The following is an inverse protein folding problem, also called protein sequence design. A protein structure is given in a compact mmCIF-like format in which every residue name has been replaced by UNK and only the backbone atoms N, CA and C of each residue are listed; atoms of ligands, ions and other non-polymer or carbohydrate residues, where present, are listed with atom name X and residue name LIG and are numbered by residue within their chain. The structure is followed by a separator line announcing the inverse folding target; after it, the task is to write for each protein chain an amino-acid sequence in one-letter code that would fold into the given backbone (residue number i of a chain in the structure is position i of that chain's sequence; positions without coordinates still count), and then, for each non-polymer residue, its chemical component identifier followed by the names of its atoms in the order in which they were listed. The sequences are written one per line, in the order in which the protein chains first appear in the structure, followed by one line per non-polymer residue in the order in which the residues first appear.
data_IF_360067404649
#
_entry.id   IF_360067404649
#
_cell.length_a   1.000
_cell.length_b   1.000
_cell.length_c   1.000
_cell.angle_alpha   90.00
_cell.angle_beta   90.00
_cell.angle_gamma   90.00
#
_symmetry.space_group_name_H-M   'P 1'
#
loop_
_entity.id
_entity.type
_entity.pdbx_description
1 polymer ?
#
# COMPACT_ATOMS: atom_id res chain seq x y z
N UNK A 1 7.58 21.90 24.89
CA UNK A 1 7.45 21.63 24.57
C UNK A 1 7.76 20.89 24.25
N UNK A 2 6.95 20.54 24.39
CA UNK A 2 7.54 19.84 23.80
C UNK A 2 7.81 18.81 23.74
N UNK A 3 7.99 18.83 23.59
CA UNK A 3 8.09 18.04 23.91
C UNK A 3 8.17 17.40 23.29
N UNK A 4 8.00 16.90 23.58
CA UNK A 4 7.77 15.82 23.31
C UNK A 4 7.49 15.67 22.17
N UNK A 5 7.88 15.70 21.87
CA UNK A 5 7.83 15.30 21.40
C UNK A 5 8.49 14.65 20.96
N UNK A 6 8.30 14.35 20.51
CA UNK A 6 9.07 13.63 20.69
C UNK A 6 9.05 12.81 20.26
N UNK A 7 8.25 12.82 20.23
CA UNK A 7 8.14 11.78 19.95
C UNK A 7 7.97 11.94 18.49
N UNK A 8 7.80 12.54 18.31
CA UNK A 8 7.94 12.87 17.30
C UNK A 8 8.11 12.46 16.37
N UNK A 9 7.82 11.71 16.40
CA UNK A 9 7.32 10.65 15.37
C UNK A 9 6.36 11.21 14.19
N UNK A 10 6.70 12.40 13.58
CA UNK A 10 5.80 12.74 12.53
C UNK A 10 6.35 12.23 11.16
N UNK A 11 5.95 11.87 10.68
CA UNK A 11 6.19 11.17 9.30
C UNK A 11 6.63 12.18 8.35
N UNK A 12 7.61 12.12 7.74
CA UNK A 12 8.11 13.18 7.12
C UNK A 12 8.11 13.36 5.46
N UNK A 13 7.84 13.59 4.79
CA UNK A 13 8.23 13.41 3.32
C UNK A 13 9.71 12.42 3.08
N UNK A 14 10.59 13.02 3.70
CA UNK A 14 11.84 11.96 3.03
C UNK A 14 11.74 10.69 3.14
N UNK A 15 11.06 10.69 4.95
CA UNK A 15 10.91 8.92 5.06
C UNK A 15 9.92 8.19 4.24
N UNK A 16 8.80 9.32 4.17
CA UNK A 16 7.66 8.59 3.27
C UNK A 16 8.37 7.98 2.09
N UNK A 17 9.10 8.77 1.13
CA UNK A 17 9.76 8.13 0.00
C UNK A 17 10.57 7.36 -0.20
N UNK A 18 10.97 6.54 1.42
CA UNK A 18 11.79 5.58 1.24
C UNK A 18 11.10 4.33 1.50
N UNK A 19 10.06 4.35 1.50
CA UNK A 19 8.91 3.51 1.42
C UNK A 19 7.73 3.08 0.69
N UNK A 20 7.53 4.39 0.27
CA UNK A 20 6.08 4.44 -1.21
C UNK A 20 7.02 5.18 -2.38
N UNK A 21 7.17 4.83 -3.13
CA UNK A 21 7.98 5.49 -4.45
C UNK A 21 7.31 4.28 -5.88
N UNK A 22 7.41 4.61 -7.17
CA UNK A 22 7.25 4.29 -8.22
C UNK A 22 8.74 3.08 -8.98
N UNK A 23 8.34 1.77 -9.11
CA UNK A 23 9.43 1.53 -9.38
C UNK A 23 10.16 1.77 -10.84
N UNK A 24 11.45 1.82 -11.13
CA UNK A 24 12.36 2.09 -11.78
C UNK A 24 12.34 1.06 -13.00
N UNK A 25 11.66 -0.50 -12.18
CA UNK A 25 12.44 -1.18 -13.41
C UNK A 25 11.22 -2.36 -14.14
N UNK A 26 10.01 -1.33 -14.59
CA UNK A 26 9.25 -1.79 -15.00
C UNK A 26 8.71 -0.78 -15.79
N UNK A 27 8.18 -0.85 -16.65
CA UNK A 27 7.58 -0.04 -18.36
C UNK A 27 6.20 0.79 -17.25
N UNK A 28 5.58 -0.47 -17.24
CA UNK A 28 4.36 -0.31 -16.37
C UNK A 28 4.33 0.72 -15.00
N UNK A 29 3.38 1.57 -14.95
CA UNK A 29 3.56 2.63 -13.73
C UNK A 29 3.27 1.39 -12.00
N UNK A 30 4.01 1.44 -11.46
CA UNK A 30 4.11 -0.06 -10.21
C UNK A 30 4.55 1.29 -8.93
N UNK A 31 3.79 1.01 -8.52
CA UNK A 31 3.72 1.76 -6.74
C UNK A 31 4.40 0.74 -6.03
N UNK A 32 5.64 0.82 -5.36
CA UNK A 32 6.03 0.24 -4.05
C UNK A 32 5.95 0.30 -3.12
N UNK A 33 5.71 -0.03 -2.19
CA UNK A 33 5.42 -0.12 -0.67
C UNK A 33 6.47 -1.12 0.00
N UNK A 34 7.11 -0.76 0.69
CA UNK A 34 8.35 -1.41 1.32
C UNK A 34 7.99 -0.93 2.90
N UNK A 35 7.43 -2.45 3.72
CA UNK A 35 7.35 -1.72 4.94
C UNK A 35 8.67 -1.91 5.92
N UNK A 36 9.69 -2.02 5.58
CA UNK A 36 10.70 -1.96 6.30
C UNK A 36 10.82 -1.16 7.54
N UNK A 37 11.08 0.08 6.72
CA UNK A 37 10.97 1.27 8.32
C UNK A 37 9.62 1.60 8.36
N UNK A 38 8.58 0.88 8.11
CA UNK A 38 7.36 1.62 8.60
C UNK A 38 6.74 2.81 9.45
N UNK A 39 6.80 3.67 9.70
CA UNK A 39 6.36 4.40 10.58
C UNK A 39 4.85 4.92 10.22
N UNK A 40 3.61 3.85 11.27
CA UNK A 40 2.67 4.33 11.00
C UNK A 40 1.98 5.21 11.14
N UNK A 41 1.30 5.85 10.09
CA UNK A 41 0.48 7.62 10.45
C UNK A 41 -0.75 6.88 11.18
N UNK A 42 -0.55 7.76 12.52
CA UNK A 42 -1.03 7.74 13.92
C UNK A 42 -1.77 8.86 14.11
N UNK A 43 -2.05 9.84 13.92
CA UNK A 43 -2.58 11.01 13.92
C UNK A 43 -2.96 11.84 12.71
N UNK A 44 -4.12 12.55 12.92
CA UNK A 44 -4.93 12.83 11.67
C UNK A 44 -4.32 13.78 10.99
N UNK A 45 -3.19 14.86 11.18
CA UNK A 45 -2.37 15.59 10.07
C UNK A 45 -1.20 14.26 9.72
N UNK A 46 -0.87 13.09 10.22
CA UNK A 46 0.71 12.41 9.71
C UNK A 46 -0.73 11.08 8.49
N UNK A 47 -2.11 11.48 8.94
CA UNK A 47 -2.93 10.08 7.97
C UNK A 47 -3.14 10.78 7.00
N UNK A 48 -3.17 12.44 6.67
CA UNK A 48 -3.41 13.38 5.95
C UNK A 48 -2.00 12.86 4.73
N UNK A 49 -1.29 13.83 5.45
CA UNK A 49 0.04 13.98 4.78
C UNK A 49 0.64 12.44 4.11
N UNK A 50 0.39 11.27 4.17
CA UNK A 50 0.39 9.93 4.28
C UNK A 50 -0.29 9.80 2.52
N UNK A 51 -1.34 9.91 3.06
CA UNK A 51 -2.01 9.46 2.33
C UNK A 51 -2.44 10.61 1.11
N UNK A 52 -1.74 12.18 0.66
CA UNK A 52 -1.16 12.74 -0.05
C UNK A 52 -0.37 12.43 -0.56
N UNK A 53 0.87 11.98 0.09
CA UNK A 53 2.11 11.91 -0.81
C UNK A 53 1.71 10.00 -1.90
N UNK A 54 0.99 9.35 -1.12
CA UNK A 54 0.49 8.21 -1.72
C UNK A 54 -0.17 8.85 -2.89
N UNK A 55 -0.97 9.26 -2.82
CA UNK A 55 -1.63 9.65 -4.40
C UNK A 55 -0.60 10.86 -5.54
N UNK A 56 0.51 11.64 -4.72
CA UNK A 56 1.12 11.79 -5.80
C UNK A 56 1.93 10.91 -6.38
N UNK A 57 2.86 9.80 -5.47
CA UNK A 57 3.13 8.72 -6.25
C UNK A 57 2.07 8.21 -6.87
N UNK A 58 0.91 7.82 -6.85
CA UNK A 58 0.14 6.93 -8.05
C UNK A 58 0.00 7.53 -9.28
N UNK A 59 0.26 9.15 -8.95
CA UNK A 59 0.01 10.17 -10.23
C UNK A 59 0.94 9.81 -11.52
N UNK A 60 2.59 10.04 -10.50
CA UNK A 60 3.77 9.55 -11.54
C UNK A 60 3.46 8.40 -11.74
N UNK A 61 2.72 6.96 -11.36
CA UNK A 61 3.06 6.25 -11.76
C UNK A 61 2.25 5.75 -13.15
N UNK A 62 0.51 6.66 -12.68
CA UNK A 62 0.15 6.61 -13.86
C UNK A 62 0.57 7.53 -15.35
N UNK A 63 1.57 8.61 -14.89
CA UNK A 63 2.52 9.22 -16.26
C UNK A 63 3.05 8.21 -16.85
N UNK A 64 3.69 6.93 -15.57
CA UNK A 64 4.94 6.30 -16.26
C UNK A 64 3.85 5.66 -17.18
N UNK A 65 2.77 4.64 -16.83
CA UNK A 65 1.86 4.21 -17.68
C UNK A 65 1.64 4.80 -18.73
N UNK A 66 1.17 5.90 -19.08
CA UNK A 66 0.51 6.64 -19.88
C UNK A 66 2.40 6.44 -21.43
N UNK A 67 3.18 6.34 -21.00
CA UNK A 67 4.27 6.58 -22.08
C UNK A 67 4.23 5.24 -22.68
N UNK A 68 3.34 4.04 -22.27
CA UNK A 68 3.09 3.13 -22.96
C UNK A 68 2.17 2.71 -23.13
N UNK A 69 1.45 4.05 -23.01
CA UNK A 69 -0.30 4.03 -23.76
C UNK A 69 -0.87 3.56 -22.83
N UNK A 70 -1.08 2.97 -21.59
CA UNK A 70 -1.60 2.51 -20.66
C UNK A 70 -2.23 3.46 -19.30
N UNK A 71 -3.11 3.42 -18.99
CA UNK A 71 -3.77 4.08 -18.26
C UNK A 71 -4.48 3.56 -16.79
N UNK A 72 -3.59 2.80 -16.29
CA UNK A 72 -3.42 1.98 -14.99
C UNK A 72 -2.55 2.25 -14.13
N UNK A 73 -2.42 1.66 -13.04
CA UNK A 73 -1.34 1.36 -12.23
C UNK A 73 -1.22 0.26 -11.29
N UNK A 74 -0.09 -0.58 -10.95
CA UNK A 74 -0.23 -1.52 -9.91
C UNK A 74 0.35 -1.16 -8.79
N UNK A 75 0.41 -1.93 -8.21
CA UNK A 75 0.44 -1.60 -6.14
C UNK A 75 1.60 -3.42 -5.88
N UNK A 76 2.42 -2.65 -5.70
CA UNK A 76 3.17 -4.35 -4.57
C UNK A 76 3.38 -3.95 -3.37
N UNK A 77 3.32 -4.47 -2.42
CA UNK A 77 3.36 -4.10 -1.11
C UNK A 77 4.12 -5.63 -0.34
N UNK A 78 5.46 -5.27 0.05
CA UNK A 78 6.08 -5.90 0.75
C UNK A 78 6.24 -6.11 2.09
N UNK A 79 6.02 -7.21 2.44
CA UNK A 79 5.42 -7.35 4.33
C UNK A 79 6.22 -7.88 4.89
N UNK A 80 7.52 -8.11 4.39
CA UNK A 80 8.19 -9.03 5.34
C UNK A 80 8.55 -8.87 6.38
N UNK A 81 8.62 -7.61 6.73
CA UNK A 81 9.08 -7.17 8.20
C UNK A 81 8.16 -6.40 8.90
N UNK A 82 6.54 -6.46 8.33
CA UNK A 82 5.76 -6.24 8.66
C UNK A 82 5.59 -6.11 10.56
N UNK A 83 5.14 -6.06 11.22
CA UNK A 83 4.07 -6.39 12.30
C UNK A 83 2.99 -6.33 12.68
N UNK A 84 2.28 -6.96 12.74
CA UNK A 84 0.69 -7.39 12.56
C UNK A 84 -0.20 -6.06 13.24
N UNK A 85 0.42 -5.83 14.74
CA UNK A 85 0.02 -4.11 15.45
C UNK A 85 0.57 -2.86 14.85
N UNK A 86 0.97 -3.05 13.80
CA UNK A 86 1.43 -2.20 13.06
C UNK A 86 0.32 -1.15 12.13
N UNK A 87 -0.84 -1.45 12.21
CA UNK A 87 -1.74 -1.39 10.93
C UNK A 87 -2.88 -0.49 11.81
N UNK A 88 -2.97 0.53 10.74
CA UNK A 88 -3.79 1.32 11.63
C UNK A 88 -4.83 1.27 10.62
N UNK A 89 -6.18 0.56 10.96
CA UNK A 89 -7.23 0.26 10.34
C UNK A 89 -8.00 1.46 9.83
N UNK A 90 -7.87 2.90 10.56
CA UNK A 90 -8.37 3.60 10.66
C UNK A 90 -8.11 4.51 9.27
N UNK A 91 -6.39 4.49 8.92
CA UNK A 91 -5.53 5.06 8.17
C UNK A 91 -5.71 4.53 7.03
N UNK A 92 -5.97 3.06 7.07
CA UNK A 92 -6.17 2.16 5.32
C UNK A 92 -7.67 2.67 4.82
N UNK A 93 -8.81 2.92 6.07
CA UNK A 93 -9.96 3.19 5.45
C UNK A 93 -10.02 4.00 4.71
N UNK A 94 -9.16 5.31 6.04
CA UNK A 94 -9.24 6.62 5.01
C UNK A 94 -8.71 6.42 3.53
N UNK A 95 -7.20 5.98 3.85
CA UNK A 95 -6.73 6.13 2.56
C UNK A 95 -7.45 5.29 1.20
N UNK A 96 -8.00 4.47 1.13
CA UNK A 96 -9.12 3.70 0.28
C UNK A 96 -10.20 4.64 -0.36
N UNK A 97 -10.76 5.24 0.74
CA UNK A 97 -11.99 6.20 0.39
C UNK A 97 -11.21 6.99 -0.55
N UNK A 98 -10.41 7.77 -0.05
CA UNK A 98 -9.46 9.03 -0.96
C UNK A 98 -9.18 8.42 -2.10
N UNK A 99 -8.51 7.74 -2.29
CA UNK A 99 -7.82 6.85 -3.20
C UNK A 99 -9.05 6.43 -4.32
N UNK A 100 -10.35 5.88 -3.83
CA UNK A 100 -10.88 5.28 -4.60
C UNK A 100 -11.93 6.78 -5.40
N UNK A 101 -11.68 7.82 -4.70
CA UNK A 101 -12.52 8.79 -5.24
C UNK A 101 -11.33 9.85 -6.32
N UNK A 102 -10.29 9.69 -6.02
CA UNK A 102 -9.32 10.08 -7.09
C UNK A 102 -8.91 9.41 -7.91
N UNK A 103 -8.76 8.27 -7.85
CA UNK A 103 -8.09 7.54 -8.86
C UNK A 103 -9.28 5.97 -9.55
N UNK A 104 -10.50 6.36 -9.70
CA UNK A 104 -11.61 5.68 -10.04
C UNK A 104 -11.32 4.66 -10.67
N UNK A 105 -11.19 2.89 -10.65
CA UNK A 105 -10.89 2.24 -11.46
C UNK A 105 -9.75 2.19 -11.91
N UNK A 106 -8.65 2.82 -11.74
CA UNK A 106 -7.24 2.86 -12.29
C UNK A 106 -6.11 1.63 -11.77
N UNK A 107 -6.75 1.49 -10.36
CA UNK A 107 -5.81 -0.05 -10.04
C UNK A 107 -6.11 -1.16 -10.74
N UNK A 108 -5.04 -1.82 -11.35
CA UNK A 108 -4.76 -2.86 -12.37
C UNK A 108 -4.78 -4.20 -11.02
N UNK A 109 -3.79 -4.07 -10.43
CA UNK A 109 -3.73 -5.32 -9.37
C UNK A 109 -2.57 -4.73 -8.17
N UNK A 110 -3.22 -5.47 -7.07
CA UNK A 110 -2.17 -5.00 -5.74
C UNK A 110 -1.99 -6.27 -5.32
N UNK A 111 -1.04 -6.31 -5.17
CA UNK A 111 -0.42 -7.83 -5.05
C UNK A 111 0.86 -7.70 -3.11
N UNK A 112 0.04 -8.05 -2.61
CA UNK A 112 0.66 -8.33 -1.00
C UNK A 112 2.11 -9.40 -0.97
N UNK A 113 3.43 -9.10 -1.21
CA UNK A 113 4.43 -10.35 -1.15
C UNK A 113 4.94 -10.27 0.22
N UNK A 114 5.34 -11.86 0.71
CA UNK A 114 5.77 -12.24 1.61
C UNK A 114 5.01 -11.71 3.07
N UNK A 115 3.79 -11.91 3.38
CA UNK A 115 3.32 -11.26 3.99
C UNK A 115 3.70 -12.60 5.44
N UNK A 116 3.31 -12.17 6.47
CA UNK A 116 3.94 -12.94 7.74
C UNK A 116 2.53 -13.89 7.71
N UNK A 117 2.42 -15.26 8.33
CA UNK A 117 1.41 -15.89 8.50
C UNK A 117 0.03 -15.18 9.23
N UNK A 118 0.63 -14.44 10.35
CA UNK A 118 -0.35 -13.48 10.79
C UNK A 118 -0.88 -12.45 10.21
N UNK A 119 -0.45 -12.10 9.39
CA UNK A 119 -1.19 -10.79 8.23
C UNK A 119 -2.47 -11.67 7.68
N UNK A 120 -2.84 -12.73 7.58
CA UNK A 120 -3.82 -13.65 6.80
C UNK A 120 -4.85 -12.76 7.59
N UNK A 121 -5.48 -13.12 8.91
CA UNK A 121 -6.29 -12.49 9.23
C UNK A 121 -6.90 -10.81 9.18
N UNK A 122 -5.58 -10.16 9.09
CA UNK A 122 -5.62 -8.71 9.19
C UNK A 122 -5.86 -8.46 7.56
N UNK A 123 -5.67 -9.09 6.85
CA UNK A 123 -5.92 -9.37 5.53
C UNK A 123 -7.18 -8.81 5.01
N UNK A 124 -7.93 -10.08 5.76
CA UNK A 124 -9.78 -10.16 5.63
C UNK A 124 -10.05 -8.59 6.34
N UNK A 125 -9.03 -8.14 7.28
CA UNK A 125 -10.34 -7.36 7.79
C UNK A 125 -9.79 -5.67 6.85
N UNK A 126 -8.62 -5.81 6.32
CA UNK A 126 -8.78 -4.80 5.40
C UNK A 126 -9.44 -5.28 4.44
N UNK A 127 -9.94 -6.32 3.64
CA UNK A 127 -10.51 -5.79 2.60
C UNK A 127 -12.07 -5.57 2.74
N UNK A 128 -12.40 -5.91 3.94
CA UNK A 128 -13.77 -4.77 3.50
C UNK A 128 -13.59 -3.62 4.04
N UNK A 129 -12.79 -2.89 3.62
CA UNK A 129 -13.12 -1.71 3.28
C UNK A 129 -12.60 -1.44 2.07
N UNK A 130 -12.67 -2.16 1.40
CA UNK A 130 -12.41 -2.28 -0.40
C UNK A 130 -13.92 -2.44 -0.53
N UNK A 131 -14.27 -1.82 -1.58
CA UNK A 131 -15.39 -2.15 -2.73
C UNK A 131 -14.94 -3.58 -3.37
N UNK A 132 -16.25 -4.29 -4.13
CA UNK A 132 -15.71 -5.22 -4.71
C UNK A 132 -14.70 -5.22 -6.15
N UNK A 133 -15.04 -4.20 -6.50
CA UNK A 133 -14.10 -4.25 -8.26
C UNK A 133 -12.50 -4.45 -7.75
N UNK A 134 -12.89 -3.75 -6.46
CA UNK A 134 -10.74 -3.39 -5.83
C UNK A 134 -10.57 -4.47 -5.08
N UNK A 135 -11.42 -5.40 -4.26
CA UNK A 135 -10.99 -6.84 -3.32
C UNK A 135 -10.44 -7.91 -4.88
N UNK A 136 -11.33 -7.66 -5.88
CA UNK A 136 -10.99 -8.31 -6.94
C UNK A 136 -9.31 -8.35 -7.36
N UNK A 137 -9.34 -7.02 -7.46
CA UNK A 137 -7.89 -7.13 -7.83
C UNK A 137 -6.77 -7.21 -6.63
N UNK A 138 -7.03 -7.69 -5.70
CA UNK A 138 -5.75 -8.08 -4.70
C UNK A 138 -5.26 -9.28 -4.68
N UNK A 139 -3.94 -9.97 -4.21
CA UNK A 139 -3.99 -10.97 -3.97
C UNK A 139 -2.45 -10.99 -3.26
N UNK A 140 -2.51 -12.13 -2.46
CA UNK A 140 -1.30 -12.44 -1.41
C UNK A 140 -0.27 -13.50 -2.14
N UNK A 141 0.99 -13.14 -2.00
CA UNK A 141 2.20 -14.38 -2.62
C UNK A 141 3.19 -14.58 -1.87
N UNK A 142 3.72 -15.47 -1.94
CA UNK A 142 5.37 -15.62 -1.10
C UNK A 142 5.97 -16.36 -2.64
N UNK A 143 7.17 -15.65 -1.97
CA UNK A 143 8.14 -15.72 -2.89
C UNK A 143 9.44 -16.94 -2.35
N UNK A 144 8.84 -17.67 -0.95
CA UNK A 144 8.99 -18.72 -0.55
C UNK A 144 8.61 -19.88 -1.17
N UNK A 145 8.71 -20.87 -0.59
CA UNK A 145 8.05 -21.96 -1.13
C UNK A 145 6.73 -22.66 -0.92
N UNK A 146 6.23 -21.48 -0.19
CA UNK A 146 4.42 -21.65 0.09
C UNK A 146 3.58 -20.71 -0.77
N UNK A 147 4.59 -20.58 -1.72
CA UNK A 147 3.70 -19.60 -2.76
C UNK A 147 2.78 -19.78 -3.81
N UNK A 148 2.60 -21.25 -3.73
CA UNK A 148 1.43 -21.83 -4.44
C UNK A 148 0.01 -21.36 -3.79
N UNK A 149 0.53 -22.08 -2.52
CA UNK A 149 -0.42 -21.73 -1.50
C UNK A 149 -1.09 -20.70 -0.87
N UNK A 150 -0.65 -20.04 -1.47
CA UNK A 150 -0.98 -18.32 -1.40
C UNK A 150 -2.06 -18.07 -1.96
N UNK A 151 -1.41 -18.37 -3.22
CA UNK A 151 -1.89 -18.06 -4.36
C UNK A 151 -3.54 -18.69 -4.65
N UNK A 152 -3.39 -20.03 -4.19
CA UNK A 152 -4.77 -20.83 -4.27
C UNK A 152 -5.66 -20.23 -3.31
N UNK A 153 -5.07 -19.60 -2.41
CA UNK A 153 -6.39 -18.99 -1.26
C UNK A 153 -6.76 -17.85 -1.53
N UNK A 154 -6.03 -17.17 -2.26
CA UNK A 154 -6.32 -16.03 -2.62
C UNK A 154 -7.01 -16.08 -4.37
N UNK A 155 -6.65 -17.04 -4.90
CA UNK A 155 -7.82 -17.11 -6.11
C UNK A 155 -9.42 -17.12 -6.05
N UNK A 156 -9.77 -17.43 -4.78
CA UNK A 156 -11.39 -17.39 -4.61
C UNK A 156 -11.87 -16.01 -4.36
#
# INVERSE_FOLDING_TARGET
MFGTSSSNKTISTESLSQMIYVSEEVEFGTVIFSTKDWIQPSDENDIVRATSFIANVITKALLKSQKIKENKFDVLVYLESFKIKQINYQFVKYLADILKQLFPEKLRKAVIIDPPSVFIHSYEIVKKFMDKPTRAKMSLISTKENRILYDDIMDD
#
